data_IF_694856428240
#
_entry.id   IF_694856428240
#
_cell.length_a   1.000
_cell.length_b   1.000
_cell.length_c   1.000
_cell.angle_alpha   90.00
_cell.angle_beta   90.00
_cell.angle_gamma   90.00
#
_symmetry.space_group_name_H-M   'P 1'
#
loop_
_entity.id
_entity.type
_entity.pdbx_description
1 polymer ?
#
# COMPACT_ATOMS: atom_id res chain seq x y z
N UNK A 1 20.70 -15.80 -15.44
CA UNK A 1 19.32 -15.26 -16.15
C UNK A 1 19.41 -13.96 -15.26
N UNK A 2 19.28 -12.80 -16.18
CA UNK A 2 19.35 -11.49 -15.48
C UNK A 2 17.83 -11.44 -15.42
N UNK A 3 17.68 -10.74 -14.44
CA UNK A 3 15.96 -9.92 -13.73
C UNK A 3 16.27 -8.79 -14.57
N UNK A 4 14.90 -8.40 -15.70
CA UNK A 4 14.65 -7.14 -16.40
C UNK A 4 14.69 -6.22 -15.10
N UNK A 5 14.99 -4.97 -15.44
CA UNK A 5 15.26 -3.69 -14.87
C UNK A 5 13.77 -3.52 -14.38
N UNK A 6 13.35 -3.67 -13.00
CA UNK A 6 11.73 -3.48 -12.76
C UNK A 6 11.79 -1.60 -13.45
N UNK A 7 10.70 -1.47 -13.81
CA UNK A 7 10.36 -0.05 -14.12
C UNK A 7 9.61 0.67 -12.97
N UNK A 8 9.71 -0.06 -12.32
CA UNK A 8 8.92 0.21 -10.77
C UNK A 8 9.82 0.38 -9.85
N UNK A 9 9.92 1.59 -9.17
CA UNK A 9 8.67 2.41 -8.98
C UNK A 9 8.48 3.85 -9.96
N UNK A 10 7.45 3.87 -10.64
CA UNK A 10 6.95 4.53 -11.23
C UNK A 10 6.91 5.79 -10.72
N UNK A 11 7.65 7.11 -11.91
CA UNK A 11 7.70 8.58 -11.52
C UNK A 11 5.91 8.82 -11.66
N UNK A 12 5.08 9.24 -11.01
CA UNK A 12 3.57 9.97 -11.35
C UNK A 12 4.01 11.19 -11.49
N UNK A 13 3.62 11.95 -12.68
CA UNK A 13 3.75 13.68 -13.06
C UNK A 13 2.52 13.89 -12.57
N UNK A 14 2.37 15.24 -12.16
CA UNK A 14 1.34 15.70 -11.74
C UNK A 14 0.06 16.07 -12.49
N UNK A 15 -1.41 16.48 -11.89
CA UNK A 15 -2.60 16.30 -12.29
C UNK A 15 -3.13 16.54 -13.66
N UNK A 16 -2.52 17.17 -13.81
CA UNK A 16 -2.75 17.73 -15.98
C UNK A 16 -2.54 16.59 -16.78
N UNK A 17 -1.89 15.30 -15.99
CA UNK A 17 -1.36 14.10 -16.77
C UNK A 17 -2.43 12.74 -16.36
N UNK A 18 -3.98 13.01 -15.97
CA UNK A 18 -4.18 12.05 -15.05
C UNK A 18 -4.78 11.89 -16.31
N UNK A 19 -4.37 10.25 -17.03
CA UNK A 19 -5.97 9.35 -17.41
C UNK A 19 -7.15 9.41 -17.33
N UNK A 20 -8.16 9.97 -18.33
CA UNK A 20 -9.20 10.03 -18.29
C UNK A 20 -9.76 9.25 -16.90
N UNK A 21 -10.82 10.43 -15.85
CA UNK A 21 -12.18 9.69 -14.68
C UNK A 21 -12.42 8.60 -14.63
N UNK A 22 -12.79 7.90 -16.03
CA UNK A 22 -13.94 6.95 -16.46
C UNK A 22 -12.99 5.80 -14.93
N UNK A 23 -12.06 5.36 -14.77
CA UNK A 23 -11.33 3.71 -14.25
C UNK A 23 -11.89 4.36 -12.76
N UNK A 24 -12.30 5.54 -11.77
CA UNK A 24 -12.87 5.53 -10.60
C UNK A 24 -14.16 4.59 -10.51
N UNK A 25 -14.81 4.29 -11.20
CA UNK A 25 -16.01 3.57 -11.15
C UNK A 25 -15.74 1.99 -10.79
N UNK A 26 -14.82 1.64 -11.46
CA UNK A 26 -13.76 -0.06 -11.38
C UNK A 26 -13.56 -0.03 -10.61
N UNK A 27 -13.78 0.34 -9.22
CA UNK A 27 -12.88 0.05 -8.14
C UNK A 27 -13.86 0.24 -6.79
N UNK A 28 -13.83 -0.93 -6.17
CA UNK A 28 -15.26 -0.84 -4.83
C UNK A 28 -14.02 -1.56 -3.87
N UNK A 29 -14.48 -0.93 -2.81
CA UNK A 29 -13.61 -0.96 -1.51
C UNK A 29 -14.92 -1.42 -0.08
N UNK A 30 -14.62 -2.65 0.06
CA UNK A 30 -15.40 -3.35 1.41
C UNK A 30 -14.31 -4.21 2.60
N UNK A 31 -13.64 -3.85 2.93
CA UNK A 31 -13.13 -4.24 3.70
C UNK A 31 -13.99 -4.34 5.25
N UNK A 32 -13.55 -5.94 5.73
CA UNK A 32 -13.62 -6.13 7.23
C UNK A 32 -12.60 -5.61 8.27
N UNK A 33 -12.87 -5.85 9.35
CA UNK A 33 -11.95 -5.70 10.69
C UNK A 33 -10.96 -6.72 10.82
N UNK A 34 -10.16 -7.05 10.71
CA UNK A 34 -9.01 -7.64 11.07
C UNK A 34 -7.86 -7.43 12.23
N UNK A 35 -7.29 -8.49 12.75
CA UNK A 35 -6.04 -8.29 13.88
C UNK A 35 -5.11 -7.90 13.40
N UNK A 36 -4.65 -6.60 14.34
CA UNK A 36 -3.76 -6.07 14.01
C UNK A 36 -1.98 -6.70 14.77
N UNK A 37 -1.52 -7.68 13.62
CA UNK A 37 -0.07 -7.99 13.88
C UNK A 37 0.95 -7.49 13.11
N UNK A 38 2.48 -6.75 13.41
CA UNK A 38 3.49 -6.13 12.47
C UNK A 38 4.32 -6.85 12.61
N UNK A 39 5.13 -7.22 11.52
CA UNK A 39 6.51 -7.70 10.98
C UNK A 39 6.89 -6.16 10.79
N UNK A 40 8.61 -6.66 11.52
CA UNK A 40 9.22 -5.67 11.12
C UNK A 40 10.18 -6.23 9.84
N UNK A 41 10.13 -6.15 8.50
CA UNK A 41 11.11 -6.92 7.86
C UNK A 41 12.46 -6.25 7.01
N UNK A 42 12.99 -5.32 8.11
CA UNK A 42 13.84 -4.24 7.89
C UNK A 42 13.82 -3.11 6.85
N UNK A 43 12.98 -3.32 5.82
CA UNK A 43 13.14 -2.78 4.48
C UNK A 43 11.42 -1.81 4.15
N UNK A 44 10.82 -2.70 5.44
CA UNK A 44 9.48 -2.29 5.75
C UNK A 44 8.64 -3.08 7.19
N UNK A 45 7.59 -2.42 6.88
CA UNK A 45 6.56 -3.18 7.87
C UNK A 45 5.58 -3.93 7.18
N UNK A 46 5.69 -5.39 7.96
CA UNK A 46 4.11 -6.20 7.25
C UNK A 46 3.02 -6.38 7.80
N UNK A 47 1.64 -6.10 7.55
CA UNK A 47 0.95 -6.63 8.07
C UNK A 47 0.62 -7.71 7.51
N UNK A 48 0.06 -8.76 8.03
CA UNK A 48 -0.57 -9.98 7.10
C UNK A 48 -2.29 -9.49 8.11
N UNK A 49 -2.82 -9.56 6.60
CA UNK A 49 -4.54 -9.51 6.89
C UNK A 49 -5.45 -10.75 6.77
N UNK A 50 -5.77 -11.37 8.04
CA UNK A 50 -6.45 -12.25 8.35
C UNK A 50 -7.69 -12.56 6.99
N UNK A 51 -7.97 -14.08 6.25
CA UNK A 51 -8.66 -14.05 5.80
C UNK A 51 -9.79 -13.75 5.90
N UNK A 52 -10.79 -12.49 5.40
CA UNK A 52 -12.20 -12.53 5.34
C UNK A 52 -12.78 -13.44 4.60
N UNK A 53 -13.66 -13.90 5.15
CA UNK A 53 -14.83 -14.79 4.13
C UNK A 53 -15.16 -14.05 3.34
N UNK A 54 -15.58 -12.58 3.08
CA UNK A 54 -15.79 -12.02 2.08
C UNK A 54 -14.84 -11.50 0.57
N UNK A 55 -15.13 -11.24 -0.21
CA UNK A 55 -13.93 -10.62 -1.49
C UNK A 55 -14.41 -9.10 -1.32
N UNK A 56 -13.21 -8.54 -0.89
CA UNK A 56 -13.78 -7.18 -0.50
C UNK A 56 -13.30 -6.07 -1.48
N UNK A 57 -13.27 -6.49 -2.48
CA UNK A 57 -12.33 -5.48 -3.06
C UNK A 57 -12.85 -6.25 -4.46
N UNK A 58 -13.43 -5.01 -5.50
CA UNK A 58 -13.70 -5.44 -7.17
C UNK A 58 -13.16 -4.37 -7.70
N UNK A 59 -11.83 -4.99 -8.69
CA UNK A 59 -11.59 -4.18 -9.68
C UNK A 59 -11.47 -4.39 -11.11
N UNK A 60 -12.17 -3.52 -12.12
CA UNK A 60 -12.53 -4.11 -13.67
C UNK A 60 -13.27 -5.02 -13.87
N UNK A 61 -14.57 -5.28 -12.48
CA UNK A 61 -15.31 -6.11 -12.63
C UNK A 61 -14.88 -7.82 -12.08
N UNK A 62 -13.65 -7.96 -11.50
CA UNK A 62 -12.43 -8.98 -11.06
C UNK A 62 -12.71 -8.70 -9.42
N UNK A 63 -12.85 -9.90 -8.76
CA UNK A 63 -12.66 -10.35 -7.33
C UNK A 63 -11.32 -10.22 -6.73
N UNK A 64 -10.80 -9.63 -5.53
CA UNK A 64 -9.60 -9.53 -4.74
C UNK A 64 -9.99 -9.53 -3.32
N UNK A 65 -9.03 -10.53 -2.79
CA UNK A 65 -9.14 -10.57 -1.57
C UNK A 65 -7.62 -9.77 -1.02
N UNK A 66 -7.38 -9.09 -0.01
CA UNK A 66 -6.71 -8.50 0.42
C UNK A 66 -5.79 -9.65 1.39
N UNK A 67 -4.25 -9.56 1.16
CA UNK A 67 -3.44 -10.55 1.97
C UNK A 67 -2.80 -9.98 2.78
N UNK A 68 -2.01 -8.87 2.61
CA UNK A 68 -1.36 -8.23 3.62
C UNK A 68 -1.15 -6.70 3.43
N UNK A 69 -0.72 -6.15 4.34
CA UNK A 69 -0.27 -4.51 4.01
C UNK A 69 0.84 -4.14 4.70
N UNK A 70 1.62 -3.59 3.72
CA UNK A 70 3.26 -3.38 3.57
C UNK A 70 2.80 -1.70 3.68
N UNK A 71 3.98 -1.16 4.38
CA UNK A 71 4.29 0.13 4.70
C UNK A 71 5.94 0.41 4.86
N UNK A 72 6.32 1.23 3.63
CA UNK A 72 7.80 1.68 3.55
C UNK A 72 7.92 2.66 3.66
N UNK A 73 9.16 3.05 3.66
CA UNK A 73 10.02 4.34 3.82
C UNK A 73 10.96 4.14 3.31
N UNK A 74 10.97 5.24 2.59
CA UNK A 74 10.80 6.12 2.04
C UNK A 74 9.19 5.66 0.72
N UNK A 75 8.58 6.01 0.10
CA UNK A 75 7.67 5.78 -0.71
C UNK A 75 8.52 5.33 -1.94
N UNK A 76 8.24 3.76 -2.37
CA UNK A 76 8.31 3.79 -3.51
C UNK A 76 8.08 4.23 -4.75
N UNK A 77 6.87 5.11 -5.02
CA UNK A 77 6.52 5.52 -6.15
C UNK A 77 6.99 7.21 -5.99
N UNK A 78 7.10 7.93 -6.59
CA UNK A 78 8.11 9.30 -6.57
C UNK A 78 7.01 9.95 -7.58
N UNK A 79 6.50 11.04 -6.93
CA UNK A 79 5.29 12.01 -7.42
C UNK A 79 6.53 13.56 -8.22
N UNK A 80 6.50 13.78 -8.83
CA UNK A 80 7.01 14.83 -9.86
C UNK A 80 8.82 14.68 -9.55
N UNK A 81 9.07 13.65 -9.60
CA UNK A 81 10.47 13.24 -9.30
C UNK A 81 10.96 13.24 -7.86
N UNK A 82 10.50 13.03 -6.94
CA UNK A 82 10.24 13.24 -5.74
C UNK A 82 9.81 12.11 -4.67
N UNK A 83 10.42 11.69 -3.82
CA UNK A 83 9.66 10.72 -2.89
C UNK A 83 8.87 11.26 -1.32
N UNK A 84 7.77 9.94 -1.03
CA UNK A 84 6.94 10.82 -0.29
C UNK A 84 7.63 10.24 0.87
N UNK A 85 7.49 10.74 2.31
CA UNK A 85 7.83 10.74 3.53
C UNK A 85 7.48 8.53 3.93
N UNK A 86 6.74 8.03 2.83
CA UNK A 86 6.05 6.91 2.65
C UNK A 86 5.25 6.40 2.20
N UNK A 87 4.85 5.22 1.74
CA UNK A 87 3.85 4.62 1.02
C UNK A 87 3.17 3.67 1.61
N UNK A 88 1.83 3.52 1.68
CA UNK A 88 0.98 2.33 2.38
C UNK A 88 0.89 1.06 0.79
N UNK A 89 1.01 0.37 1.05
CA UNK A 89 0.56 -0.79 -0.50
C UNK A 89 0.01 -2.00 0.80
N UNK A 90 -1.83 -1.72 -0.32
CA UNK A 90 -2.58 -2.86 0.20
C UNK A 90 -2.65 -4.13 -1.46
N UNK A 91 -1.82 -5.22 -0.66
CA UNK A 91 -1.59 -6.30 -1.70
C UNK A 91 -2.92 -7.59 -2.12
N UNK A 92 -3.73 -7.43 -3.16
CA UNK A 92 -4.87 -8.24 -2.95
C UNK A 92 -4.33 -9.56 -3.86
N UNK A 93 -4.65 -10.29 -3.72
CA UNK A 93 -4.70 -11.69 -4.76
C UNK A 93 -6.00 -12.02 -5.00
N UNK A 94 -6.00 -11.93 -6.63
CA UNK A 94 -7.30 -12.33 -7.60
C UNK A 94 -7.07 -14.29 -7.41
N UNK A 95 -7.87 -14.05 -8.53
CA UNK A 95 -7.87 -15.54 -9.03
C UNK A 95 -6.75 -15.79 -10.23
N UNK A 96 -6.10 -15.26 -10.59
CA UNK A 96 -5.44 -15.14 -11.92
C UNK A 96 -4.32 -13.57 -12.33
N UNK A 97 -4.53 -12.60 -11.07
CA UNK A 97 -3.85 -11.43 -11.16
C UNK A 97 -3.78 -10.93 -9.83
N UNK A 98 -2.89 -10.36 -9.55
CA UNK A 98 -2.67 -9.36 -8.42
C UNK A 98 -3.43 -7.88 -8.25
N UNK A 99 -3.55 -7.51 -7.59
CA UNK A 99 -4.01 -5.71 -7.15
C UNK A 99 -2.97 -4.89 -6.29
N UNK A 100 -2.74 -3.83 -6.53
CA UNK A 100 -1.80 -3.27 -5.58
C UNK A 100 -2.64 -1.89 -5.01
N UNK A 101 -2.83 -1.43 -4.33
CA UNK A 101 -3.13 0.07 -4.27
C UNK A 101 -2.34 0.67 -2.84
N UNK A 102 -1.57 1.49 -3.98
CA UNK A 102 -0.66 1.98 -3.24
C UNK A 102 -0.65 3.63 -3.19
N UNK A 103 -0.59 4.23 -1.82
CA UNK A 103 -1.22 5.49 -1.18
C UNK A 103 0.01 6.30 -0.08
N UNK A 104 0.61 7.45 -0.82
CA UNK A 104 1.70 7.80 -0.41
C UNK A 104 1.02 8.34 1.25
N UNK A 105 2.24 8.57 2.39
CA UNK A 105 2.45 8.92 3.42
C UNK A 105 2.66 10.32 3.22
N UNK A 106 2.32 11.44 3.47
CA UNK A 106 2.58 13.01 3.65
C UNK A 106 2.54 13.28 4.92
N UNK A 107 3.53 14.08 5.14
CA UNK A 107 3.91 14.88 6.15
C UNK A 107 2.61 15.95 6.68
N UNK A 108 1.97 16.33 7.92
CA UNK A 108 1.11 17.17 7.70
C UNK A 108 1.40 17.32 9.63
N UNK A 109 0.78 18.72 9.80
CA UNK A 109 1.23 20.00 11.06
C UNK A 109 -0.07 19.75 11.09
N UNK A 110 -0.97 19.29 10.83
CA UNK A 110 -2.57 19.14 11.49
C UNK A 110 -2.72 17.76 12.38
N UNK A 111 -3.02 18.13 13.48
CA UNK A 111 -3.10 16.78 13.83
C UNK A 111 -4.89 15.84 13.35
N UNK A 112 -6.05 17.21 12.99
CA UNK A 112 -7.18 16.40 12.55
C UNK A 112 -6.69 15.68 11.22
N UNK A 113 -5.80 15.92 10.56
CA UNK A 113 -6.02 15.50 8.72
C UNK A 113 -4.61 13.89 9.31
N UNK A 114 -4.03 13.45 10.79
CA UNK A 114 -3.22 12.55 10.91
C UNK A 114 -3.86 11.12 10.89
N UNK A 115 -3.62 10.07 10.54
CA UNK A 115 -4.40 9.06 10.24
C UNK A 115 -3.96 8.24 12.18
N UNK A 116 -4.61 8.34 12.55
CA UNK A 116 -5.11 7.77 14.33
C UNK A 116 -4.41 5.91 14.34
N UNK A 117 -5.25 4.96 13.31
CA UNK A 117 -4.48 3.99 12.64
C UNK A 117 -2.97 3.79 12.52
N UNK A 118 -2.76 4.31 11.95
CA UNK A 118 -1.12 4.49 11.72
C UNK A 118 -0.48 5.33 12.51
N UNK A 119 -1.16 5.83 13.26
CA UNK A 119 0.10 7.03 14.64
C UNK A 119 0.38 5.66 15.54
N UNK A 120 -0.64 4.94 16.27
CA UNK A 120 -0.85 3.48 16.82
C UNK A 120 -0.20 2.74 16.37
N UNK A 121 0.06 2.19 15.28
CA UNK A 121 1.03 1.18 14.80
C UNK A 121 2.30 1.96 14.66
N UNK A 122 2.74 2.93 14.25
CA UNK A 122 4.01 3.23 14.76
C UNK A 122 4.39 3.34 15.77
N UNK A 123 3.84 3.74 16.97
CA UNK A 123 4.07 3.71 17.98
C UNK A 123 4.25 2.34 19.00
N UNK A 124 3.67 1.51 17.98
CA UNK A 124 3.93 0.12 18.96
C UNK A 124 5.20 -0.67 18.19
N UNK A 125 5.38 -0.41 16.81
CA UNK A 125 6.17 -0.51 16.00
C UNK A 125 7.80 -0.13 16.54
N UNK A 126 8.23 1.16 16.96
CA UNK A 126 9.20 1.47 17.29
C UNK A 126 9.92 0.71 18.53
N UNK A 127 8.99 1.05 19.53
CA UNK A 127 9.17 0.03 20.88
C UNK A 127 9.48 -1.00 20.68
N UNK A 128 9.01 -1.91 19.77
CA UNK A 128 8.71 -3.47 20.26
C UNK A 128 8.93 -4.66 19.30
N UNK A 129 9.10 -4.08 18.26
CA UNK A 129 9.51 -4.73 16.44
C UNK A 129 10.82 -4.51 16.09
N UNK A 130 11.46 -5.94 16.83
CA UNK A 130 12.66 -6.04 15.95
C UNK A 130 12.85 -6.12 14.50
N UNK A 131 13.91 -5.90 13.69
CA UNK A 131 14.27 -5.81 12.64
C UNK A 131 14.85 -7.77 12.44
N UNK A 132 13.74 -8.84 12.43
CA UNK A 132 13.74 -9.85 12.59
C UNK A 132 12.62 -10.77 11.69
N UNK A 133 11.65 -9.81 11.12
CA UNK A 133 10.68 -10.57 10.64
C UNK A 133 9.64 -11.29 11.95
N UNK A 134 9.82 -11.57 13.33
CA UNK A 134 9.28 -11.89 14.18
C UNK A 134 7.81 -10.90 14.07
N UNK A 135 6.47 -11.79 14.63
CA UNK A 135 5.53 -10.82 14.86
C UNK A 135 5.19 -10.72 15.89
N UNK A 136 4.59 -9.46 15.92
CA UNK A 136 4.13 -8.44 17.49
C UNK A 136 2.97 -7.93 16.89
N UNK A 137 1.93 -9.16 18.21
CA UNK A 137 0.50 -8.44 18.16
C UNK A 137 0.01 -7.34 18.43
N UNK A 138 -0.68 -6.76 17.93
CA UNK A 138 -1.02 -5.23 19.09
C UNK A 138 -2.25 -5.47 19.39
N UNK A 139 -2.93 -5.27 20.75
CA UNK A 139 -4.13 -6.30 21.17
C UNK A 139 -5.13 -5.50 21.02
N UNK A 140 -4.70 -3.69 20.78
CA UNK A 140 -5.90 -2.71 21.44
C UNK A 140 -5.91 -1.86 19.77
N UNK A 141 -5.65 -2.47 18.96
CA UNK A 141 -5.92 -1.93 17.37
C UNK A 141 -6.90 -2.67 16.74
N UNK A 142 -7.96 -2.40 16.45
CA UNK A 142 -8.77 -3.29 15.42
C UNK A 142 -8.30 -2.44 13.77
N UNK A 143 -7.85 -3.30 13.09
CA UNK A 143 -7.45 -2.94 11.89
C UNK A 143 -8.66 -3.22 10.55
N UNK A 144 -8.43 -1.84 10.15
CA UNK A 144 -9.54 -2.22 8.76
C UNK A 144 -9.15 -1.28 8.16
N UNK A 145 -8.83 -2.00 7.19
CA UNK A 145 -7.78 -1.41 5.58
C UNK A 145 -8.52 0.04 4.75
N UNK A 146 -10.07 0.32 5.07
CA UNK A 146 -10.39 0.95 4.47
C UNK A 146 -10.16 2.57 5.17
N UNK A 147 -9.80 2.57 6.79
CA UNK A 147 -9.14 3.85 7.25
C UNK A 147 -7.74 4.41 6.87
N UNK A 148 -7.05 3.52 5.84
CA UNK A 148 -6.21 4.24 4.85
C UNK A 148 -6.68 4.67 3.82
N UNK A 149 -8.03 4.21 3.22
CA UNK A 149 -8.31 4.82 1.39
C UNK A 149 -8.13 6.05 1.55
N UNK A 150 -8.02 7.02 0.71
CA UNK A 150 -8.34 8.30 0.70
C UNK A 150 -9.64 9.09 0.24
N UNK A 151 -10.98 9.81 0.54
CA UNK A 151 -11.82 10.15 0.30
C UNK A 151 -11.65 10.24 -1.18
N UNK A 152 -10.52 10.66 -1.87
CA UNK A 152 -10.16 11.54 -3.59
C UNK A 152 -11.14 10.36 -3.98
N UNK A 153 -11.46 10.10 -5.34
CA UNK A 153 -11.97 9.21 -6.52
C UNK A 153 -10.95 9.13 -7.52
N UNK A 154 -10.41 10.20 -7.71
CA UNK A 154 -8.86 10.32 -8.85
C UNK A 154 -7.66 9.16 -8.14
N UNK A 155 -7.29 8.51 -8.83
CA UNK A 155 -6.33 7.64 -8.82
C UNK A 155 -5.39 7.85 -10.23
N UNK A 156 -4.07 7.26 -10.07
CA UNK A 156 -3.29 6.36 -11.66
C UNK A 156 -3.25 5.38 -11.29
N UNK A 157 -3.95 4.58 -12.87
CA UNK A 157 -3.64 3.18 -12.82
C UNK A 157 -2.56 2.70 -13.69
N UNK A 158 -1.98 1.73 -13.59
CA UNK A 158 -1.23 1.04 -14.58
C UNK A 158 -1.04 -0.37 -14.17
N UNK A 159 -0.47 -1.56 -15.17
CA UNK A 159 -0.13 -2.66 -15.13
C UNK A 159 1.50 -3.33 -15.47
N UNK A 160 1.31 -3.64 -14.46
CA UNK A 160 3.05 -4.62 -14.38
C UNK A 160 3.12 -5.92 -14.25
N UNK A 161 3.96 -6.35 -14.87
CA UNK A 161 4.33 -7.85 -15.37
C UNK A 161 5.42 -8.50 -14.10
N UNK A 162 6.18 -7.42 -13.50
CA UNK A 162 6.84 -7.20 -12.77
C UNK A 162 6.51 -7.43 -10.91
N UNK A 163 6.77 -8.22 -10.11
CA UNK A 163 6.61 -7.59 -8.73
C UNK A 163 7.27 -6.00 -8.62
N UNK A 164 6.56 -5.28 -8.02
CA UNK A 164 7.28 -4.15 -7.57
C UNK A 164 7.99 -3.65 -6.20
N UNK A 165 8.01 -4.82 -5.21
CA UNK A 165 8.65 -4.93 -4.27
C UNK A 165 9.76 -6.10 -4.33
N UNK A 166 9.57 -7.11 -4.89
CA UNK A 166 10.92 -8.08 -4.85
C UNK A 166 11.19 -8.62 -6.47
N UNK A 167 11.99 -7.93 -7.29
CA UNK A 167 12.59 -7.98 -8.82
C UNK A 167 13.24 -8.90 -9.40
N UNK A 168 13.41 -9.63 -7.95
CA UNK A 168 13.98 -11.07 -7.68
C UNK A 168 13.51 -12.43 -7.79
N UNK A 169 12.31 -12.30 -7.64
CA UNK A 169 11.21 -13.39 -7.48
C UNK A 169 10.92 -14.09 -9.00
N UNK A 170 11.47 -13.53 -10.07
CA UNK A 170 11.45 -14.54 -11.10
C UNK A 170 12.16 -16.08 -11.06
N UNK A 171 12.61 -16.46 -9.92
CA UNK A 171 13.14 -17.04 -9.75
C UNK A 171 12.85 -18.57 -9.99
N UNK A 172 11.26 -18.95 -10.32
CA UNK A 172 10.89 -20.19 -10.83
C UNK A 172 9.48 -19.94 -12.13
N UNK A 173 10.13 -18.99 -12.89
CA UNK A 173 9.10 -19.03 -14.28
C UNK A 173 7.52 -18.36 -14.24
N UNK A 174 7.81 -18.01 -13.08
CA UNK A 174 6.38 -17.34 -12.57
C UNK A 174 6.71 -15.82 -12.90
N UNK A 175 6.87 -15.69 -14.10
CA UNK A 175 7.03 -14.04 -14.87
C UNK A 175 5.89 -14.27 -15.80
N UNK A 176 4.71 -13.99 -15.02
CA UNK A 176 3.57 -14.09 -16.16
C UNK A 176 2.18 -13.45 -15.22
N UNK A 177 2.37 -13.42 -13.72
CA UNK A 177 1.12 -12.80 -13.24
C UNK A 177 1.14 -11.30 -13.52
N UNK A 178 -0.30 -10.95 -14.27
CA UNK A 178 -0.41 -9.51 -14.01
C UNK A 178 -0.65 -8.96 -13.21
N UNK A 179 0.05 -7.92 -12.71
CA UNK A 179 -0.39 -7.26 -11.22
C UNK A 179 -0.87 -5.61 -11.70
N UNK A 180 -1.88 -5.76 -11.36
CA UNK A 180 -2.89 -3.99 -11.50
C UNK A 180 -2.29 -2.94 -10.51
N UNK A 181 -1.68 -1.95 -10.66
CA UNK A 181 -1.92 -1.04 -9.21
C UNK A 181 -2.65 0.42 -9.69
N UNK A 182 -2.98 0.81 -8.46
CA UNK A 182 -3.71 1.84 -8.41
C UNK A 182 -2.53 2.39 -7.56
N UNK A 183 -2.64 3.71 -7.83
CA UNK A 183 -1.82 4.87 -7.04
C UNK A 183 -2.56 5.97 -7.23
N UNK A 184 -2.98 6.51 -5.20
CA UNK A 184 -3.26 7.91 -5.14
C UNK A 184 -2.63 8.86 -5.37
N UNK A 185 -2.90 9.79 -5.46
CA UNK A 185 -1.52 11.21 -5.85
C UNK A 185 -1.39 11.52 -4.10
N UNK A 186 -0.45 12.51 -4.34
CA UNK A 186 0.05 12.78 -3.01
C UNK A 186 -0.78 14.73 -2.24
N UNK A 187 -1.36 14.75 -3.41
CA UNK A 187 -1.95 16.28 -2.74
C UNK A 187 -3.54 15.88 -2.76
N UNK A 188 -4.02 15.14 -2.88
CA UNK A 188 -5.13 15.03 -2.66
C UNK A 188 -5.81 13.42 -1.95
N UNK A 189 -4.95 12.57 -2.27
CA UNK A 189 -5.19 10.85 -2.07
C UNK A 189 -3.84 10.03 -1.47
N UNK A 190 -3.33 10.94 0.03
CA UNK A 190 -2.68 10.49 0.80
C UNK A 190 -3.07 9.89 2.28
N UNK A 191 -2.25 9.35 3.15
CA UNK A 191 -2.61 9.50 4.72
C UNK A 191 -1.64 10.85 5.35
N UNK A 192 -2.04 11.36 5.97
CA UNK A 192 -1.61 12.27 6.87
C UNK A 192 -0.87 11.31 7.96
N UNK A 193 0.50 11.66 8.23
CA UNK A 193 1.47 11.30 9.73
C UNK A 193 1.93 12.48 10.11
N UNK A 194 2.35 12.53 11.58
CA UNK A 194 2.36 13.64 12.18
C UNK A 194 4.08 13.49 12.30
N UNK A 195 4.32 15.17 11.70
CA UNK A 195 6.11 15.60 12.51
C UNK A 195 7.08 14.85 13.47
N UNK A 196 6.19 14.74 14.68
CA UNK A 196 6.76 13.96 15.47
C UNK A 196 6.80 12.57 15.67
N UNK A 197 6.49 11.86 14.66
CA UNK A 197 6.40 10.35 14.47
C UNK A 197 7.85 10.30 13.23
N UNK A 198 8.86 10.44 14.00
CA UNK A 198 9.94 10.40 14.27
C UNK A 198 10.34 8.90 13.95
N UNK A 199 10.49 8.33 11.69
CA UNK A 199 10.40 6.89 11.95
C UNK A 199 11.72 6.50 11.03
N UNK A 200 12.42 5.84 12.23
CA UNK A 200 13.70 4.54 11.61
C UNK A 200 14.86 5.43 10.25
#
# INVERSE_FOLDING_TARGET
MVCPPSKIPINIKSKSEYPDTNITNLLQLDYEDSVCRIKNMCSHLLIPYEDSQKTPVVFDNKYYRLKNIKIYRPSLHKFDGIETEGEIMLNHKGEKETLKICIPLVKTDEEKNENNTLKQIFRHSFSKVQCNGESVMIHNIILNAKSFIPKTKGFYYYESTTPMDDPCVCRNNICGETTHVVVYHKDDGYVGISSENKVI
#
